data_IF_367949684805
#
_entry.id   IF_367949684805
#
_cell.length_a   1.000
_cell.length_b   1.000
_cell.length_c   1.000
_cell.angle_alpha   90.00
_cell.angle_beta   90.00
_cell.angle_gamma   90.00
#
_symmetry.space_group_name_H-M   'P 1'
#
loop_
_entity.id
_entity.type
_entity.pdbx_description
1 polymer ?
#
# COMPACT_ATOMS: atom_id res chain seq x y z
N UNK A 1 1.50 -2.48 -2.01
CA UNK A 1 2.50 -2.37 -2.45
C UNK A 1 3.68 -1.77 -2.13
N UNK A 2 5.11 -2.01 -1.86
CA UNK A 2 5.86 -1.52 -1.48
C UNK A 2 6.70 -0.84 -2.55
N UNK A 3 7.07 0.71 -2.70
CA UNK A 3 7.31 1.80 -3.53
C UNK A 3 8.21 2.68 -2.76
N UNK A 4 9.71 3.39 -3.46
CA UNK A 4 10.33 4.03 -3.46
C UNK A 4 9.81 5.45 -3.95
N UNK A 5 9.54 6.72 -2.74
CA UNK A 5 9.19 7.63 -3.12
C UNK A 5 9.84 8.98 -4.00
N UNK A 6 9.70 10.14 -4.40
CA UNK A 6 11.12 11.02 -4.89
C UNK A 6 12.22 10.96 -4.13
N UNK A 7 11.95 10.97 -2.66
CA UNK A 7 13.19 11.20 -1.75
C UNK A 7 13.65 9.81 -0.97
N UNK A 8 13.72 8.83 -1.51
CA UNK A 8 13.77 7.73 -1.69
C UNK A 8 13.45 7.24 -0.22
N UNK A 9 11.91 7.44 0.23
CA UNK A 9 11.22 7.27 1.24
C UNK A 9 10.49 5.83 0.92
N UNK A 10 10.59 4.91 2.22
CA UNK A 10 9.41 3.81 1.72
C UNK A 10 7.76 4.51 1.78
N UNK A 11 7.10 4.44 0.74
CA UNK A 11 5.60 3.75 0.73
C UNK A 11 4.85 3.13 0.36
N UNK A 12 4.12 2.95 1.37
CA UNK A 12 3.27 1.63 1.16
C UNK A 12 1.84 1.57 0.78
N UNK A 13 1.60 1.61 -0.63
CA UNK A 13 0.32 1.93 -1.50
C UNK A 13 -0.92 0.50 -0.98
N UNK A 14 -1.65 0.98 -0.58
CA UNK A 14 -3.23 0.05 -0.54
C UNK A 14 -3.60 -0.21 -1.98
N UNK A 15 -3.82 -0.92 -2.82
CA UNK A 15 -4.89 -0.74 -3.85
C UNK A 15 -5.84 -2.12 -3.54
N UNK A 16 -7.24 -2.00 -3.72
CA UNK A 16 -7.77 -2.99 -4.44
C UNK A 16 -7.38 -3.95 -5.26
N UNK A 17 -7.54 -5.42 -5.15
CA UNK A 17 -6.75 -6.42 -5.83
C UNK A 17 -7.12 -6.63 -7.45
N UNK A 18 -8.69 -5.64 -7.79
CA UNK A 18 -9.27 -6.34 -9.09
C UNK A 18 -8.41 -4.57 -9.95
N UNK A 19 -8.03 -3.50 -9.56
CA UNK A 19 -7.44 -2.37 -9.51
C UNK A 19 -5.86 -2.45 -9.83
N UNK A 20 -4.82 -2.17 -11.06
CA UNK A 20 -3.47 -1.68 -11.28
C UNK A 20 -3.43 -0.27 -11.03
N UNK A 21 -1.88 -0.19 -10.86
CA UNK A 21 -1.29 0.93 -10.49
C UNK A 21 -1.39 1.72 -12.09
N UNK A 22 -1.52 3.29 -11.99
CA UNK A 22 -1.47 3.71 -13.18
C UNK A 22 -0.58 4.60 -12.90
N UNK A 23 0.96 4.51 -13.91
CA UNK A 23 2.09 5.11 -13.99
C UNK A 23 1.81 6.91 -13.79
N UNK A 24 1.70 7.20 -14.51
CA UNK A 24 0.68 8.54 -15.38
C UNK A 24 0.30 9.10 -13.73
N UNK A 25 -0.70 8.68 -13.11
CA UNK A 25 -1.50 9.04 -11.96
C UNK A 25 -0.60 9.31 -10.59
N UNK A 26 0.13 8.12 -10.92
CA UNK A 26 1.23 8.18 -9.87
C UNK A 26 2.62 9.29 -9.51
N UNK A 27 2.98 9.07 -11.20
CA UNK A 27 3.74 10.71 -11.46
C UNK A 27 2.90 12.01 -11.03
N UNK A 28 1.97 12.39 -11.91
CA UNK A 28 1.01 13.72 -10.84
C UNK A 28 1.06 13.39 -9.59
N UNK A 29 0.84 12.87 -8.92
CA UNK A 29 0.39 12.62 -7.29
C UNK A 29 1.56 12.64 -6.97
N UNK A 30 2.50 11.86 -6.98
CA UNK A 30 3.71 12.00 -5.95
C UNK A 30 5.12 12.41 -6.50
N UNK A 31 5.08 12.95 -7.78
CA UNK A 31 6.32 14.07 -8.60
C UNK A 31 7.41 13.12 -9.17
N UNK A 32 6.80 11.63 -9.13
CA UNK A 32 7.95 10.53 -10.29
C UNK A 32 7.38 9.25 -10.47
N UNK A 33 7.79 8.63 -11.18
CA UNK A 33 7.68 7.02 -11.34
C UNK A 33 8.01 5.96 -10.47
N UNK A 34 6.87 5.47 -10.07
CA UNK A 34 6.88 4.30 -9.26
C UNK A 34 8.20 3.51 -8.86
N UNK A 35 8.90 3.12 -8.01
CA UNK A 35 9.86 2.08 -7.91
C UNK A 35 9.85 1.36 -7.11
N UNK A 36 9.57 0.21 -7.58
CA UNK A 36 9.15 -0.92 -7.00
C UNK A 36 10.51 -1.65 -6.04
N UNK A 37 10.06 -1.96 -4.36
CA UNK A 37 11.27 -2.36 -3.70
C UNK A 37 11.48 -4.13 -4.22
N UNK A 38 12.97 -4.92 -4.49
CA UNK A 38 12.80 -5.71 -4.14
C UNK A 38 12.28 -6.31 -2.94
N UNK A 39 12.30 -8.32 -3.00
CA UNK A 39 11.61 -8.96 -1.58
C UNK A 39 12.20 -8.63 -0.83
N UNK A 40 13.82 -8.92 -0.84
CA UNK A 40 14.38 -8.82 0.44
C UNK A 40 14.63 -7.54 1.22
N UNK A 41 14.53 -6.26 0.29
CA UNK A 41 14.41 -4.73 0.65
C UNK A 41 12.82 -5.19 1.36
N UNK A 42 11.91 -5.21 0.49
CA UNK A 42 10.91 -5.56 1.06
C UNK A 42 10.76 -5.74 2.97
N UNK A 43 11.09 -7.24 2.85
CA UNK A 43 11.29 -7.84 3.94
C UNK A 43 12.08 -6.84 5.60
N UNK A 44 13.13 -6.75 4.88
CA UNK A 44 13.99 -5.86 5.58
C UNK A 44 13.34 -4.34 6.18
N UNK A 45 12.71 -3.58 5.52
CA UNK A 45 11.88 -1.80 5.69
C UNK A 45 10.68 -2.66 6.30
N UNK A 46 9.83 -3.54 6.08
CA UNK A 46 8.57 -3.63 6.16
C UNK A 46 8.51 -4.37 7.57
N UNK A 47 9.53 -5.44 7.43
CA UNK A 47 9.10 -6.64 8.47
C UNK A 47 8.49 -7.59 7.98
N UNK A 48 7.18 -8.01 6.82
CA UNK A 48 6.63 -8.56 6.52
C UNK A 48 7.38 -9.13 5.19
N UNK A 49 7.13 -10.64 4.95
CA UNK A 49 7.37 -11.06 3.37
C UNK A 49 6.52 -10.69 2.30
N UNK A 50 7.10 -10.83 0.76
CA UNK A 50 6.16 -10.32 0.13
C UNK A 50 5.12 -11.18 -0.07
N UNK A 51 3.80 -10.69 -0.20
CA UNK A 51 2.68 -11.63 -0.43
C UNK A 51 2.08 -11.66 1.26
N UNK A 52 2.55 -10.96 2.01
CA UNK A 52 2.37 -10.62 3.34
C UNK A 52 2.86 -9.24 4.01
N UNK A 53 2.53 -8.49 2.86
CA UNK A 53 3.18 -7.12 3.65
C UNK A 53 1.43 -6.10 3.80
N UNK A 54 1.24 -5.59 4.82
CA UNK A 54 0.63 -5.23 5.84
C UNK A 54 1.04 -3.85 6.19
N UNK A 55 -0.25 -2.79 6.06
CA UNK A 55 0.10 -1.42 6.89
C UNK A 55 0.35 -1.71 8.46
N UNK A 56 0.12 -2.57 9.29
CA UNK A 56 0.10 -2.46 10.49
C UNK A 56 1.29 -2.99 10.61
N UNK A 57 2.04 -2.74 11.94
CA UNK A 57 3.48 -3.39 12.39
C UNK A 57 4.10 -3.90 11.75
N UNK A 58 4.70 -2.17 11.09
CA UNK A 58 5.99 -1.94 10.15
C UNK A 58 7.09 -1.79 11.10
N UNK A 59 8.22 -2.42 10.29
CA UNK A 59 9.75 -2.38 11.47
C UNK A 59 10.27 -0.95 11.23
N UNK A 60 9.75 -0.20 10.44
CA UNK A 60 10.63 1.41 10.03
C UNK A 60 9.48 2.34 9.98
N UNK A 61 9.77 3.47 9.64
CA UNK A 61 8.90 4.14 9.38
C UNK A 61 8.32 4.57 7.85
N UNK A 62 7.42 4.58 7.35
CA UNK A 62 7.16 4.74 6.12
C UNK A 62 5.63 5.27 6.06
N UNK A 63 5.27 5.96 4.80
CA UNK A 63 4.78 6.97 4.62
C UNK A 63 3.39 5.78 3.66
N UNK A 64 1.44 5.63 4.06
CA UNK A 64 1.02 4.60 3.76
C UNK A 64 -0.08 5.73 3.26
N UNK A 65 -0.58 4.78 2.10
CA UNK A 65 -1.48 5.25 1.18
C UNK A 65 -2.93 4.59 0.27
N UNK A 66 -4.07 4.62 0.75
CA UNK A 66 -4.90 4.02 -0.02
C UNK A 66 -5.31 4.45 -1.03
N UNK A 67 -5.19 4.25 -2.18
CA UNK A 67 -6.05 4.21 -3.48
C UNK A 67 -7.66 4.27 -3.16
N UNK A 68 -8.32 5.09 -3.87
CA UNK A 68 -9.88 4.93 -4.25
C UNK A 68 -10.11 3.24 -4.73
N UNK A 69 -9.53 3.10 -5.35
CA UNK A 69 -10.25 2.08 -5.85
C UNK A 69 -11.45 1.39 -4.03
N UNK A 70 -10.23 1.11 -3.36
CA UNK A 70 -10.46 0.62 -1.88
C UNK A 70 -11.96 0.68 -2.25
N UNK A 71 -12.65 1.84 -1.94
CA UNK A 71 -14.01 2.63 -1.61
C UNK A 71 -14.91 2.24 -2.58
N UNK A 72 -14.72 1.30 -3.91
CA UNK A 72 -15.80 0.83 -4.12
C UNK A 72 -16.34 -0.38 -3.57
N UNK A 73 -15.68 -0.96 -2.68
CA UNK A 73 -15.73 -2.21 -2.11
C UNK A 73 -16.10 -1.75 -0.13
N UNK A 74 -17.20 -2.70 0.12
CA UNK A 74 -17.99 -2.75 1.49
C UNK A 74 -16.91 -2.65 2.59
N UNK A 75 -15.93 -3.80 2.47
CA UNK A 75 -14.90 -4.56 3.08
C UNK A 75 -13.91 -4.89 2.11
N UNK A 76 -12.89 -4.57 3.07
CA UNK A 76 -11.58 -5.16 2.30
C UNK A 76 -11.02 -6.26 3.18
N UNK A 77 -9.80 -6.81 2.52
CA UNK A 77 -9.06 -8.01 3.26
C UNK A 77 -7.80 -7.65 3.32
N UNK A 78 -7.17 -7.17 3.60
CA UNK A 78 -5.54 -6.71 3.56
C UNK A 78 -4.58 -7.91 4.43
N UNK A 79 -3.68 -8.27 3.64
CA UNK A 79 -2.38 -9.14 4.42
C UNK A 79 -2.38 -8.99 5.95
N UNK A 80 -2.51 -9.60 6.44
CA UNK A 80 -2.35 -9.62 7.85
C UNK A 80 -0.69 -9.67 8.41
N UNK A 81 0.64 -9.85 7.73
CA UNK A 81 2.16 -9.76 8.03
C UNK A 81 2.38 -11.59 7.83
N UNK A 82 1.48 -11.99 6.99
CA UNK A 82 1.42 -13.47 6.14
C UNK A 82 1.04 -13.67 5.24
N UNK A 83 1.78 -14.33 3.73
CA UNK A 83 0.50 -14.75 2.81
C UNK A 83 -0.45 -15.54 3.30
N UNK A 84 -1.12 -16.41 4.25
CA UNK A 84 -1.84 -17.21 4.57
C UNK A 84 -2.62 -16.11 5.66
N UNK A 85 -2.83 -15.15 5.65
CA UNK A 85 -3.43 -14.42 6.89
C UNK A 85 -4.19 -12.95 6.49
N UNK A 86 -5.55 -12.99 6.68
CA UNK A 86 -5.90 -11.56 6.23
C UNK A 86 -6.36 -10.82 7.64
N UNK A 87 -7.19 -9.60 6.95
CA UNK A 87 -8.04 -8.62 8.11
C UNK A 87 -8.88 -8.42 8.08
N UNK A 88 -9.98 -8.56 8.10
CA UNK A 88 -11.55 -7.87 7.53
C UNK A 88 -11.53 -6.38 7.72
N UNK A 89 -12.33 -5.34 7.07
CA UNK A 89 -12.55 -4.31 7.81
C UNK A 89 -12.99 -3.03 6.63
N UNK A 90 -13.82 -2.10 6.96
CA UNK A 90 -14.59 -1.25 5.99
C UNK A 90 -13.23 -0.41 5.36
N UNK A 91 -13.14 -0.02 4.45
CA UNK A 91 -11.53 0.92 3.88
C UNK A 91 -11.72 2.27 4.93
N UNK A 92 -12.80 2.84 4.84
CA UNK A 92 -12.36 4.13 5.82
C UNK A 92 -11.89 3.96 7.37
N UNK A 93 -12.40 2.41 7.44
CA UNK A 93 -11.66 2.17 9.26
C UNK A 93 -10.28 1.74 9.36
N UNK A 94 -9.58 0.86 7.84
CA UNK A 94 -8.60 0.61 7.45
C UNK A 94 -7.86 2.08 7.19
N UNK A 95 -7.87 2.73 6.81
CA UNK A 95 -7.47 4.27 6.21
C UNK A 95 -6.90 4.98 7.69
N UNK A 96 -7.78 4.96 8.64
CA UNK A 96 -8.31 5.99 10.13
C UNK A 96 -7.03 5.04 10.70
N UNK A 97 -7.49 3.86 10.81
CA UNK A 97 -6.36 2.90 11.64
C UNK A 97 -4.71 3.13 11.44
N UNK A 98 -4.63 3.27 10.53
CA UNK A 98 -3.01 3.33 10.12
C UNK A 98 -2.73 4.51 9.71
N UNK A 99 -3.79 5.50 9.84
CA UNK A 99 -3.94 7.28 9.26
C UNK A 99 -3.39 7.45 8.29
N UNK A 100 -3.51 6.68 7.17
CA UNK A 100 -3.15 6.65 5.56
C UNK A 100 -3.97 7.91 4.61
N UNK A 101 -3.06 8.22 4.11
CA UNK A 101 -3.90 8.97 2.94
C UNK A 101 -4.45 8.71 2.09
N UNK A 102 -5.34 9.26 1.30
CA UNK A 102 -6.01 9.08 0.29
C UNK A 102 -5.42 9.37 -1.16
N UNK A 103 -5.56 8.52 -1.85
CA UNK A 103 -4.71 8.64 -3.53
C UNK A 103 -5.76 8.15 -4.67
N UNK A 104 -5.57 8.71 -5.87
CA UNK A 104 -5.95 8.18 -7.12
C UNK A 104 -4.97 7.83 -7.79
N UNK A 105 -4.27 6.57 -7.86
CA UNK A 105 -3.56 6.67 -9.05
C UNK A 105 -3.61 4.88 -9.56
N UNK A 106 -4.74 4.46 -9.57
CA UNK A 106 -5.36 3.25 -9.55
C UNK A 106 -5.88 3.37 -11.39
N UNK A 107 -5.99 2.42 -12.06
CA UNK A 107 -7.02 2.27 -12.99
C UNK A 107 -7.84 0.39 -12.97
N UNK A 108 -8.60 0.86 -13.75
CA UNK A 108 -9.47 -0.47 -13.74
C UNK A 108 -9.04 -1.48 -14.51
#
# INVERSE_FOLDING_TARGET
MCIRDRDDALLLLVMACDARLDNQKFKAAFGTKPRMLPPEQTLALTGHPVGGVCPFGLAGPARICCDVSLQAHALVYPAAGSPNSAVCLAPTRLADLVQAQWVDVGKA
#
